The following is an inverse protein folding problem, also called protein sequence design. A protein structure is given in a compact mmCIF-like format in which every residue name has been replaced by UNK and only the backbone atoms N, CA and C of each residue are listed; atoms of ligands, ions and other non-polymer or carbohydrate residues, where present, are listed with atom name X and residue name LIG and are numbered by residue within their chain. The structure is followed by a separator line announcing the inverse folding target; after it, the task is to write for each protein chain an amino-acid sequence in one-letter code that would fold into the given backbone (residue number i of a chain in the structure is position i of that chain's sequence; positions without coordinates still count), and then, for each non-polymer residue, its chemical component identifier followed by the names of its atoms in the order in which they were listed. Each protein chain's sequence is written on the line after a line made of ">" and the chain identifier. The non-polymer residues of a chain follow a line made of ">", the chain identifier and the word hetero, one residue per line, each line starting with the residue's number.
data_IF_251816018613
#
_entry.id   IF_251816018613
#
_cell.length_a   1.000
_cell.length_b   1.000
_cell.length_c   1.000
_cell.angle_alpha   90.00
_cell.angle_beta   90.00
_cell.angle_gamma   90.00
#
_symmetry.space_group_name_H-M   'P 1'
#
loop_
_entity.id
_entity.type
_entity.pdbx_description
1 polymer ?
#
# COMPACT_ATOMS: atom_id res chain seq x y z
N UNK A 1 -26.95 -2.41 -8.86
CA UNK A 1 -26.98 -1.85 -9.35
C UNK A 1 -26.90 -1.50 -9.63
N UNK A 2 -26.03 -1.55 -9.08
CA UNK A 2 -26.18 -1.34 -8.94
C UNK A 2 -26.18 -1.02 -9.46
N UNK A 3 -25.60 -1.25 -8.39
CA UNK A 3 -25.22 -0.63 -8.60
C UNK A 3 -25.21 -0.56 -8.53
N UNK A 4 -24.98 -0.78 -8.01
CA UNK A 4 -24.57 0.14 -8.11
C UNK A 4 -24.22 0.30 -7.98
N UNK A 5 -23.80 -0.10 -7.48
CA UNK A 5 -23.94 0.31 -6.99
C UNK A 5 -23.92 0.06 -6.91
N UNK A 6 -23.57 -0.02 -6.32
CA UNK A 6 -23.80 0.31 -5.95
C UNK A 6 -23.74 -0.09 -5.25
N UNK A 7 -23.91 0.02 -5.23
CA UNK A 7 -23.60 -0.19 -4.89
C UNK A 7 -23.78 -0.79 -4.84
N UNK A 8 -23.33 -1.31 -4.34
CA UNK A 8 -23.67 -0.77 -3.88
C UNK A 8 -23.13 -1.34 -4.15
N UNK A 9 -22.85 -1.59 -3.23
CA UNK A 9 -22.92 -1.18 -2.79
C UNK A 9 -22.80 -2.27 -2.20
N UNK A 10 -22.49 -1.99 -2.05
CA UNK A 10 -22.43 -2.64 -1.53
C UNK A 10 -22.08 -3.40 -1.22
N UNK A 11 -22.17 -3.77 -0.80
CA UNK A 11 -22.21 -3.39 -0.45
C UNK A 11 -21.97 -4.48 -0.12
N UNK A 12 -21.72 -4.66 0.35
CA UNK A 12 -22.07 -4.42 1.08
C UNK A 12 -21.88 -5.30 1.45
N UNK A 13 -22.00 -5.84 1.71
CA UNK A 13 -21.83 -6.12 2.46
C UNK A 13 -21.87 -7.05 2.69
N UNK A 14 -21.54 -7.39 3.32
CA UNK A 14 -21.59 -7.55 3.92
C UNK A 14 -21.66 -8.05 4.23
N UNK A 15 -21.47 -8.65 5.10
CA UNK A 15 -21.20 -9.07 5.65
C UNK A 15 -21.16 -10.16 6.71
N UNK A 16 -21.28 -10.29 6.79
CA UNK A 16 -21.27 -11.20 7.73
C UNK A 16 -20.39 -10.34 8.14
N UNK A 17 -20.43 -10.77 8.88
CA UNK A 17 -19.87 -10.25 9.27
C UNK A 17 -19.06 -10.26 9.30
N UNK A 18 -19.18 -10.92 9.23
CA UNK A 18 -17.97 -10.77 9.09
C UNK A 18 -17.55 -10.97 9.05
N UNK A 19 -17.39 -10.42 8.91
CA UNK A 19 -17.00 -9.89 8.48
C UNK A 19 -16.48 -8.97 7.88
N UNK A 20 -16.82 -8.47 7.84
CA UNK A 20 -16.24 -7.63 7.19
C UNK A 20 -15.37 -7.10 7.73
N UNK A 21 -14.35 -6.50 7.58
CA UNK A 21 -13.19 -5.49 8.13
C UNK A 21 -13.02 -4.43 6.99
N UNK A 22 -12.73 -3.27 7.90
CA UNK A 22 -12.44 -2.38 7.04
C UNK A 22 -10.40 -2.99 6.17
N UNK A 23 -9.72 -2.82 5.52
CA UNK A 23 -9.02 -3.05 4.70
C UNK A 23 -7.82 -2.39 5.40
N UNK A 24 -6.68 -3.54 5.31
CA UNK A 24 -5.03 -2.30 6.08
C UNK A 24 -4.42 -1.83 5.09
N UNK A 25 -3.29 -0.79 5.58
CA UNK A 25 -2.60 -0.30 4.56
C UNK A 25 -1.32 -0.13 4.95
N UNK A 26 -0.53 -0.34 3.78
CA UNK A 26 0.75 -0.17 4.50
C UNK A 26 1.56 1.31 3.83
N UNK A 27 2.15 2.04 5.03
CA UNK A 27 2.38 3.60 4.07
C UNK A 27 3.72 3.72 4.04
N UNK A 28 3.92 3.88 2.94
CA UNK A 28 5.68 4.44 2.93
C UNK A 28 5.42 6.05 3.33
N UNK A 29 7.06 6.08 4.31
CA UNK A 29 7.22 7.88 4.85
C UNK A 29 8.27 8.09 3.80
N UNK A 30 8.76 9.46 3.21
CA UNK A 30 9.14 9.82 2.91
C UNK A 30 11.33 9.64 3.18
N UNK A 31 11.99 9.40 3.04
CA UNK A 31 13.41 9.38 3.41
C UNK A 31 14.39 10.19 2.41
N UNK A 32 15.12 10.61 3.11
CA UNK A 32 16.36 11.40 2.18
C UNK A 32 17.36 10.58 2.18
N UNK A 33 17.42 9.43 3.04
CA UNK A 33 18.44 8.58 2.83
C UNK A 33 18.48 7.42 1.51
N UNK A 34 17.30 7.03 0.49
CA UNK A 34 17.64 6.29 -0.80
C UNK A 34 17.68 7.20 -1.65
N UNK A 35 17.34 6.87 -2.78
CA UNK A 35 17.32 7.43 -4.28
C UNK A 35 16.05 6.56 -4.76
N UNK A 36 15.60 7.62 -5.66
CA UNK A 36 14.43 7.51 -6.17
C UNK A 36 14.32 5.71 -6.91
N UNK A 37 15.85 5.27 -7.76
CA UNK A 37 15.81 3.82 -8.13
C UNK A 37 15.99 2.54 -6.62
N UNK A 38 16.70 3.04 -5.59
CA UNK A 38 16.36 2.25 -4.51
C UNK A 38 14.76 1.95 -4.09
N UNK A 39 14.17 2.88 -4.05
CA UNK A 39 12.84 2.65 -3.26
C UNK A 39 12.09 2.41 -4.44
N UNK A 40 12.59 2.79 -6.03
CA UNK A 40 11.28 1.41 -7.00
C UNK A 40 11.64 0.08 -6.93
N UNK A 41 13.06 -0.40 -7.16
CA UNK A 41 13.42 -1.61 -6.81
C UNK A 41 12.82 -2.26 -5.52
N UNK A 42 13.03 -1.75 -4.42
CA UNK A 42 12.35 -2.47 -3.36
C UNK A 42 10.85 -2.37 -3.37
N UNK A 43 10.28 -1.29 -4.23
CA UNK A 43 8.43 -1.39 -4.05
C UNK A 43 8.30 -2.88 -4.91
N UNK A 44 9.36 -2.69 -6.21
CA UNK A 44 9.07 -4.16 -7.24
C UNK A 44 8.97 -5.64 -6.40
N UNK A 45 10.19 -5.02 -5.30
CA UNK A 45 10.07 -6.64 -4.39
C UNK A 45 8.84 -6.96 -3.69
N UNK A 46 8.49 -5.85 -3.21
CA UNK A 46 7.24 -5.75 -1.89
C UNK A 46 6.03 -6.26 -2.51
N UNK A 47 6.00 -5.22 -3.57
CA UNK A 47 4.24 -5.54 -4.27
C UNK A 47 3.70 -5.62 -5.64
N UNK A 48 5.07 -6.18 -6.06
CA UNK A 48 5.38 -7.11 -7.46
C UNK A 48 5.47 -5.77 -8.62
N UNK A 49 5.08 -4.25 -8.60
CA UNK A 49 4.79 -3.63 -9.57
C UNK A 49 5.70 -3.26 -10.33
N UNK A 50 6.04 -2.90 -11.46
CA UNK A 50 6.71 -2.40 -12.80
C UNK A 50 7.76 -1.24 -12.31
N UNK A 51 9.06 -1.39 -12.90
CA UNK A 51 9.92 0.01 -12.27
C UNK A 51 9.01 0.95 -12.53
N UNK A 52 8.92 1.19 -13.47
CA UNK A 52 8.37 2.76 -13.87
C UNK A 52 6.89 2.89 -12.59
N UNK A 53 6.06 1.96 -12.42
CA UNK A 53 4.93 2.52 -11.11
C UNK A 53 5.75 2.52 -9.57
N UNK A 54 6.95 1.81 -10.06
CA UNK A 54 7.87 2.36 -8.75
C UNK A 54 8.02 3.50 -8.58
N UNK A 55 8.68 3.59 -9.68
CA UNK A 55 9.22 4.95 -9.68
C UNK A 55 8.33 6.51 -9.67
N UNK A 56 7.07 5.77 -9.92
CA UNK A 56 5.87 6.76 -9.76
C UNK A 56 5.51 6.82 -8.25
N UNK A 57 5.18 5.96 -7.69
CA UNK A 57 4.95 5.83 -6.60
C UNK A 57 6.27 6.87 -5.13
N UNK A 58 7.94 6.29 -5.88
CA UNK A 58 8.78 6.98 -5.21
C UNK A 58 8.33 8.27 -5.21
N UNK A 59 8.17 9.19 -6.49
CA UNK A 59 7.63 10.31 -6.67
C UNK A 59 6.79 10.90 -5.86
N UNK A 60 5.41 10.26 -5.59
CA UNK A 60 4.32 10.82 -5.22
C UNK A 60 5.15 10.62 -3.63
N UNK A 61 5.90 10.02 -2.94
CA UNK A 61 6.25 9.83 -1.27
C UNK A 61 7.13 10.99 -1.27
N UNK A 62 7.99 11.33 -2.08
CA UNK A 62 9.01 12.39 -2.37
C UNK A 62 8.12 13.64 -2.06
N UNK A 63 7.54 14.29 -2.84
CA UNK A 63 6.43 14.68 -3.09
C UNK A 63 5.53 15.28 -2.19
N UNK A 64 4.44 14.10 -1.62
CA UNK A 64 3.34 13.84 -0.69
C UNK A 64 4.01 13.98 0.64
N UNK A 65 5.15 13.80 1.26
CA UNK A 65 5.70 13.09 2.31
C UNK A 65 5.50 11.43 2.81
N UNK A 66 4.73 11.22 2.24
CA UNK A 66 3.86 9.63 2.29
C UNK A 66 3.27 9.64 0.88
N UNK A 67 2.85 7.63 1.40
CA UNK A 67 2.04 6.95 0.27
C UNK A 67 1.65 6.16 1.10
N UNK A 68 0.18 5.65 0.19
CA UNK A 68 -0.55 3.84 0.73
C UNK A 68 0.08 3.63 -0.52
N UNK A 69 1.08 2.34 -0.11
CA UNK A 69 1.62 1.32 -1.49
C UNK A 69 0.86 0.51 -1.62
N UNK A 70 0.50 -0.42 -0.52
CA UNK A 70 -0.33 -1.34 -0.58
C UNK A 70 -1.43 -1.36 0.43
N UNK A 71 -2.55 -2.13 -0.48
CA UNK A 71 -4.08 -2.00 0.98
C UNK A 71 -4.16 -3.69 0.59
N UNK A 72 -4.86 -3.60 2.16
CA UNK A 72 -5.50 -5.67 2.20
C UNK A 72 -5.60 -5.48 3.41
N UNK A 73 -5.25 -7.29 3.21
CA UNK A 73 -5.03 -7.89 4.59
C UNK A 73 -4.22 -7.43 5.75
N UNK A 74 -3.81 -7.59 7.08
CA UNK A 74 -3.12 -6.94 8.06
C UNK A 74 -1.77 -7.71 7.63
N UNK A 75 -2.03 -9.21 7.48
CA UNK A 75 -0.70 -10.15 7.30
C UNK A 75 0.20 -9.35 5.71
N UNK A 76 -0.69 -9.50 5.00
CA UNK A 76 -0.30 -9.09 3.91
C UNK A 76 0.63 -7.36 3.66
N UNK A 77 -0.01 -6.45 4.35
CA UNK A 77 0.00 -5.33 4.31
C UNK A 77 1.89 -5.57 5.63
N UNK A 78 1.85 -6.13 6.47
CA UNK A 78 3.04 -6.69 7.29
C UNK A 78 4.38 -7.26 6.86
N UNK A 79 3.93 -7.73 5.94
CA UNK A 79 4.57 -8.46 4.90
C UNK A 79 5.29 -7.55 4.12
N UNK A 80 4.86 -6.37 3.48
CA UNK A 80 5.04 -5.56 2.30
C UNK A 80 6.11 -4.77 3.20
N UNK A 81 5.58 -4.29 4.48
CA UNK A 81 6.55 -3.55 5.57
C UNK A 81 7.84 -3.88 5.41
N UNK A 82 7.59 -5.17 6.01
CA UNK A 82 9.28 -6.03 6.05
C UNK A 82 10.39 -5.54 5.09
N UNK A 83 9.35 -6.03 3.96
CA UNK A 83 10.31 -5.94 2.44
C UNK A 83 10.73 -4.35 2.72
N UNK A 84 10.08 -3.38 2.60
CA UNK A 84 10.58 -2.01 2.31
C UNK A 84 11.11 -1.89 3.59
N UNK A 85 11.33 -2.21 4.72
CA UNK A 85 12.00 -2.00 6.12
C UNK A 85 13.94 -2.73 5.61
N UNK A 86 13.32 -3.72 5.04
CA UNK A 86 14.79 -4.66 4.94
C UNK A 86 15.95 -3.54 4.23
N UNK A 87 15.47 -2.22 3.95
CA UNK A 87 16.53 -1.39 3.46
C UNK A 87 16.52 0.23 4.21
N UNK A 88 16.19 -0.27 5.44
CA UNK A 88 15.68 1.15 6.24
C UNK A 88 14.45 2.05 5.44
N UNK A 89 13.74 1.64 5.03
CA UNK A 89 12.75 2.59 4.66
C UNK A 89 11.60 2.40 5.42
N UNK A 90 11.02 3.65 6.30
CA UNK A 90 9.96 3.81 7.38
C UNK A 90 8.41 3.65 6.68
N UNK A 91 8.05 2.79 7.49
CA UNK A 91 6.60 2.10 7.22
C UNK A 91 5.89 2.20 8.41
N UNK A 92 4.36 2.20 8.19
CA UNK A 92 3.82 1.94 8.85
C UNK A 92 2.59 1.49 8.35
N UNK A 93 2.00 0.35 9.18
CA UNK A 93 0.30 -0.52 8.71
C UNK A 93 0.06 0.14 9.54
N UNK A 94 -1.92 0.47 8.94
CA UNK A 94 -2.38 1.02 9.59
C UNK A 94 -3.79 0.14 9.35
N UNK A 95 -5.30 0.77 9.63
CA UNK A 95 -6.06 0.95 8.90
C UNK A 95 -6.84 2.29 8.23
#
# INVERSE_FOLDING_TARGET
>A
MTTTLHPPKKIKKTTDGTMTRAPWNTILFNCECHSFDDVARQLMKAIRVSYDQGMAIAFIVHTQGKAVVYTGHRERCEAVAMVLESIKLLTKVSQ
#
